data_IF_263295267350
#
_entry.id   IF_263295267350
#
_cell.length_a   1.000
_cell.length_b   1.000
_cell.length_c   1.000
_cell.angle_alpha   90.00
_cell.angle_beta   90.00
_cell.angle_gamma   90.00
#
_symmetry.space_group_name_H-M   'P 1'
#
loop_
_entity.id
_entity.type
_entity.pdbx_description
1 polymer ?
#
# COMPACT_ATOMS: atom_id res chain seq x y z
N UNK A 1 32.80 -24.87 13.26
CA UNK A 1 33.83 -24.62 12.50
C UNK A 1 32.99 -24.03 11.20
N UNK A 2 32.78 -22.90 10.93
CA UNK A 2 31.89 -22.67 9.97
C UNK A 2 32.50 -21.95 8.62
N UNK A 3 32.95 -21.99 7.90
CA UNK A 3 34.00 -22.27 6.89
C UNK A 3 34.39 -20.86 6.26
N UNK A 4 36.02 -20.45 6.45
CA UNK A 4 36.61 -19.72 6.01
C UNK A 4 36.60 -18.15 5.06
N UNK A 5 35.70 -19.39 3.72
CA UNK A 5 35.31 -18.88 2.75
C UNK A 5 33.90 -17.74 3.09
N UNK A 6 33.17 -17.32 4.04
CA UNK A 6 32.07 -16.49 3.70
C UNK A 6 32.84 -15.27 4.33
N UNK A 7 34.00 -14.97 4.40
CA UNK A 7 34.39 -13.71 5.32
C UNK A 7 35.35 -13.32 4.04
N UNK A 8 35.92 -14.01 3.05
CA UNK A 8 36.46 -13.31 2.00
C UNK A 8 35.49 -12.58 0.84
N UNK A 9 34.73 -13.33 0.79
CA UNK A 9 33.72 -12.13 0.24
C UNK A 9 33.09 -11.17 -0.32
N UNK A 10 33.03 -10.51 1.63
CA UNK A 10 32.93 -9.41 2.17
C UNK A 10 33.68 -8.21 1.80
N UNK A 11 35.48 -8.74 1.59
CA UNK A 11 36.67 -8.44 1.68
C UNK A 11 35.95 -7.72 -0.12
N UNK A 12 35.39 -8.60 -1.02
CA UNK A 12 36.11 -8.15 -2.32
C UNK A 12 34.54 -7.03 -2.87
N UNK A 13 33.94 -6.57 -1.98
CA UNK A 13 32.81 -5.51 -2.18
C UNK A 13 33.11 -3.85 -1.85
N UNK A 14 34.25 -3.88 -1.02
CA UNK A 14 34.34 -3.09 -0.12
C UNK A 14 35.86 -2.25 -0.17
N UNK A 15 36.54 -3.06 -1.28
CA UNK A 15 38.07 -2.48 -1.61
C UNK A 15 38.25 -2.73 -3.03
N UNK A 16 38.49 -1.49 -3.72
CA UNK A 16 38.57 -1.51 -5.58
C UNK A 16 38.58 0.55 -5.44
N UNK A 17 39.83 1.08 -5.17
CA UNK A 17 40.35 1.71 -5.68
C UNK A 17 40.19 2.23 -6.89
N UNK A 18 39.88 3.64 -6.99
CA UNK A 18 41.02 5.39 -6.22
C UNK A 18 42.44 4.68 -7.59
N UNK A 19 42.20 5.89 -8.52
CA UNK A 19 42.84 6.98 -8.98
C UNK A 19 42.79 7.57 -10.07
N UNK A 20 43.03 8.78 -10.52
CA UNK A 20 42.78 9.38 -11.55
C UNK A 20 43.68 9.41 -12.60
N UNK A 21 43.26 10.06 -14.34
CA UNK A 21 44.38 9.90 -14.96
C UNK A 21 43.67 11.17 -15.56
N UNK A 22 44.56 12.35 -15.89
CA UNK A 22 44.08 13.51 -16.86
C UNK A 22 44.57 13.35 -18.11
N UNK A 23 43.49 14.30 -19.03
CA UNK A 23 44.26 14.44 -20.73
C UNK A 23 43.47 14.00 -21.54
N UNK A 24 42.42 15.20 -21.84
CA UNK A 24 41.97 15.98 -22.98
C UNK A 24 41.62 15.38 -24.41
N UNK A 25 40.51 14.89 -24.73
CA UNK A 25 40.25 15.44 -26.48
C UNK A 25 38.83 15.73 -26.43
N UNK A 26 38.42 16.75 -26.90
CA UNK A 26 37.03 17.35 -27.30
C UNK A 26 36.60 16.08 -28.23
N UNK A 27 35.15 16.59 -27.71
CA UNK A 27 34.01 16.11 -28.48
C UNK A 27 33.02 16.66 -28.06
N UNK A 28 32.04 17.88 -28.52
CA UNK A 28 30.77 18.51 -27.80
C UNK A 28 29.59 16.93 -28.06
N UNK A 29 29.09 16.32 -27.21
CA UNK A 29 28.08 15.19 -27.32
C UNK A 29 26.72 16.28 -26.83
N UNK A 30 25.68 16.38 -27.77
CA UNK A 30 24.80 17.08 -27.71
C UNK A 30 24.13 16.35 -26.29
N UNK A 31 23.42 17.52 -25.18
CA UNK A 31 22.27 17.11 -24.11
C UNK A 31 21.61 16.89 -24.86
N UNK A 32 20.73 15.58 -25.28
CA UNK A 32 19.55 14.85 -25.30
C UNK A 32 18.98 14.95 -24.43
N UNK A 33 18.19 16.21 -23.81
CA UNK A 33 16.69 16.31 -22.92
C UNK A 33 16.26 14.72 -23.40
N UNK A 34 16.55 13.61 -22.46
CA UNK A 34 15.10 12.51 -22.65
C UNK A 34 14.13 13.20 -21.73
N UNK A 35 13.38 14.01 -22.24
CA UNK A 35 11.92 13.92 -21.63
C UNK A 35 11.16 12.57 -21.77
N UNK A 36 11.35 11.84 -20.73
CA UNK A 36 10.47 10.04 -20.66
C UNK A 36 9.14 11.12 -20.44
N UNK A 37 8.48 10.66 -21.79
CA UNK A 37 6.83 11.33 -21.62
C UNK A 37 6.53 10.27 -20.69
N UNK A 38 5.78 10.59 -19.68
CA UNK A 38 4.66 9.99 -18.63
C UNK A 38 3.94 9.32 -19.27
N UNK A 39 3.88 7.82 -19.55
CA UNK A 39 2.75 7.00 -20.21
C UNK A 39 1.29 7.63 -19.54
N UNK A 40 0.34 8.23 -20.57
CA UNK A 40 -0.91 8.48 -20.38
C UNK A 40 -1.82 7.35 -20.37
N UNK A 41 -2.34 6.64 -18.91
CA UNK A 41 -3.34 5.86 -19.09
C UNK A 41 -4.38 5.35 -20.50
N UNK A 42 -3.86 4.95 -20.93
CA UNK A 42 -4.83 4.35 -22.48
C UNK A 42 -5.99 3.18 -21.25
N UNK A 43 -7.25 4.34 -21.12
CA UNK A 43 -8.47 3.25 -20.21
C UNK A 43 -9.41 3.85 -19.91
N UNK A 44 -10.88 3.30 -20.12
CA UNK A 44 -11.53 4.53 -19.18
C UNK A 44 -11.33 5.16 -18.14
N UNK A 45 -11.40 6.68 -17.67
CA UNK A 45 -10.86 7.10 -16.50
C UNK A 45 -12.26 6.91 -15.49
N UNK A 46 -11.92 6.17 -14.54
CA UNK A 46 -12.80 5.88 -13.41
C UNK A 46 -12.66 6.91 -12.37
N UNK A 47 -14.08 7.46 -11.89
CA UNK A 47 -14.05 8.95 -10.73
C UNK A 47 -14.47 7.60 -9.43
N UNK A 48 -13.31 7.14 -8.69
CA UNK A 48 -13.31 6.30 -7.56
C UNK A 48 -13.86 7.62 -6.39
N UNK A 49 -14.63 7.45 -5.52
CA UNK A 49 -14.91 7.97 -4.64
C UNK A 49 -13.55 7.88 -3.29
N UNK A 50 -13.24 7.08 -3.36
CA UNK A 50 -12.15 6.05 -2.59
C UNK A 50 -10.37 7.48 -2.90
N UNK A 51 -10.87 7.91 -4.39
CA UNK A 51 -9.62 8.90 -4.96
C UNK A 51 -10.17 10.35 -4.79
N UNK A 52 -11.46 10.30 -4.42
CA UNK A 52 -11.75 11.84 -4.14
C UNK A 52 -11.02 13.10 -3.32
N UNK A 53 -10.53 13.93 -3.39
CA UNK A 53 -9.32 14.64 -2.52
C UNK A 53 -10.57 15.52 -1.10
N UNK A 54 -11.90 15.77 -1.95
CA UNK A 54 -12.48 16.23 -1.09
C UNK A 54 -13.50 15.47 -0.07
N UNK A 55 -13.09 14.38 -0.08
CA UNK A 55 -13.74 12.46 0.64
C UNK A 55 -12.23 12.51 1.69
N UNK A 56 -11.08 12.52 1.34
CA UNK A 56 -10.29 12.06 2.33
C UNK A 56 -10.49 11.77 3.76
N UNK A 57 -10.59 12.97 4.72
CA UNK A 57 -10.91 13.20 5.50
C UNK A 57 -12.04 12.31 6.44
N UNK A 58 -13.32 11.91 5.59
CA UNK A 58 -13.87 11.18 5.88
C UNK A 58 -13.75 9.13 5.55
N UNK A 59 -12.53 9.08 5.11
CA UNK A 59 -12.13 7.49 4.86
C UNK A 59 -10.98 6.78 5.58
N UNK A 60 -10.85 7.47 6.77
CA UNK A 60 -10.24 6.96 7.81
C UNK A 60 -10.36 5.23 8.72
N UNK A 61 -10.37 4.42 7.73
CA UNK A 61 -10.99 3.01 8.23
C UNK A 61 -10.71 2.54 9.95
N UNK A 62 -9.56 2.79 9.90
CA UNK A 62 -8.96 2.92 11.45
C UNK A 62 -9.91 3.45 12.57
N UNK A 63 -10.55 4.81 12.68
CA UNK A 63 -10.87 5.27 13.01
C UNK A 63 -12.26 4.88 13.34
N UNK A 64 -12.84 4.72 12.14
CA UNK A 64 -14.44 4.03 12.06
C UNK A 64 -14.16 2.78 12.60
N UNK A 65 -13.37 1.90 12.27
CA UNK A 65 -13.51 0.60 12.87
C UNK A 65 -13.36 0.31 14.10
N UNK A 66 -12.48 1.29 15.24
CA UNK A 66 -12.07 1.15 16.50
C UNK A 66 -13.13 2.26 17.08
N UNK A 67 -14.38 2.61 16.44
CA UNK A 67 -15.40 3.33 17.39
C UNK A 67 -15.72 2.62 18.37
N UNK A 68 -15.63 3.13 19.44
CA UNK A 68 -16.74 2.33 20.95
C UNK A 68 -18.01 2.11 20.86
N UNK A 69 -18.60 2.48 19.70
CA UNK A 69 -19.86 2.02 19.51
C UNK A 69 -20.13 1.23 18.40
N UNK A 70 -21.33 0.18 19.03
CA UNK A 70 -21.73 -0.89 18.12
C UNK A 70 -22.27 -0.43 17.06
N UNK A 71 -22.06 -0.96 15.71
CA UNK A 71 -22.61 -0.77 13.93
C UNK A 71 -23.46 -1.51 14.25
N UNK A 72 -25.10 -0.57 13.48
CA UNK A 72 -26.28 -1.30 13.33
C UNK A 72 -26.33 -1.28 11.80
N UNK A 73 -26.54 -2.20 10.88
CA UNK A 73 -26.79 -2.37 9.36
C UNK A 73 -28.16 -2.01 9.09
N UNK A 74 -28.37 -0.42 8.69
CA UNK A 74 -29.32 0.27 8.27
C UNK A 74 -29.83 0.10 7.38
N UNK A 75 -29.15 -0.37 6.16
CA UNK A 75 -29.44 -0.05 4.75
C UNK A 75 -28.26 -0.96 3.86
N UNK A 76 -29.03 -1.71 2.95
CA UNK A 76 -28.17 -2.17 2.15
C UNK A 76 -28.41 -1.76 0.81
N UNK A 77 -28.05 -2.96 -0.14
CA UNK A 77 -28.34 -2.44 -1.92
C UNK A 77 -28.29 -4.39 -2.72
N UNK A 78 -27.91 -5.15 -1.46
CA UNK A 78 -27.88 -6.73 -1.38
C UNK A 78 -28.77 -7.40 -0.59
N UNK A 79 -29.37 -9.08 -0.59
CA UNK A 79 -30.03 -9.18 -0.07
C UNK A 79 -29.27 -11.02 0.57
N UNK A 80 -28.25 -11.11 0.14
CA UNK A 80 -27.82 -12.13 0.40
C UNK A 80 -25.94 -12.51 0.59
N UNK A 81 -25.59 -12.99 1.11
CA UNK A 81 -23.86 -13.67 1.36
C UNK A 81 -23.30 -13.74 0.13
N UNK A 82 -22.24 -13.77 0.15
CA UNK A 82 -21.18 -14.45 -1.15
C UNK A 82 -21.87 -16.26 -1.62
N UNK A 83 -21.87 -16.69 -0.46
CA UNK A 83 -22.76 -18.22 -0.78
C UNK A 83 -24.24 -17.96 -0.70
N UNK A 84 -24.84 -17.15 -1.20
CA UNK A 84 -26.41 -17.21 -1.63
C UNK A 84 -27.36 -16.99 -0.52
N UNK A 85 -26.95 -17.03 0.93
CA UNK A 85 -27.34 -17.24 2.09
C UNK A 85 -28.35 -15.62 2.20
N UNK A 86 -29.61 -15.86 2.45
CA UNK A 86 -30.00 -14.76 3.04
C UNK A 86 -29.63 -13.60 4.62
N UNK A 87 -29.24 -12.76 4.01
CA UNK A 87 -28.78 -11.82 5.37
C UNK A 87 -29.74 -10.99 5.57
N UNK A 88 -31.31 -10.78 5.80
CA UNK A 88 -31.92 -9.48 6.15
C UNK A 88 -32.34 -9.73 7.16
N UNK A 89 -32.01 -10.38 8.33
CA UNK A 89 -31.21 -10.18 9.16
C UNK A 89 -30.77 -9.04 10.31
N UNK A 90 -30.71 -8.79 11.24
CA UNK A 90 -30.72 -7.22 11.87
C UNK A 90 -29.16 -7.40 12.48
N UNK A 91 -27.89 -7.27 11.14
CA UNK A 91 -26.68 -7.45 11.62
C UNK A 91 -26.00 -6.26 12.63
N UNK A 92 -25.36 -6.31 13.53
CA UNK A 92 -24.65 -5.58 14.46
C UNK A 92 -23.30 -6.22 14.60
N UNK A 93 -22.25 -5.33 14.43
CA UNK A 93 -20.93 -5.35 14.93
C UNK A 93 -20.54 -4.89 16.39
N UNK A 94 -19.81 -5.42 16.70
CA UNK A 94 -19.28 -4.73 18.67
C UNK A 94 -17.64 -5.23 18.36
N UNK A 95 -17.05 -4.24 18.51
CA UNK A 95 -15.56 -4.94 19.09
C UNK A 95 -15.47 -5.30 20.17
N UNK A 96 -14.39 -6.31 20.01
CA UNK A 96 -14.11 -7.81 21.42
C UNK A 96 -12.84 -7.55 21.28
N UNK A 97 -11.43 -7.14 19.99
CA UNK A 97 -10.14 -6.92 20.58
C UNK A 97 -9.78 -5.94 19.73
N UNK A 98 -9.07 -4.90 19.83
CA UNK A 98 -7.76 -4.37 18.66
C UNK A 98 -6.87 -4.36 19.65
N UNK A 99 -5.53 -3.89 18.41
CA UNK A 99 -4.27 -3.88 18.19
C UNK A 99 -3.94 -2.30 17.75
N UNK A 100 -3.33 -1.24 18.32
CA UNK A 100 -3.01 -0.10 17.87
C UNK A 100 -2.18 -0.06 17.01
N UNK A 101 -0.53 -1.30 17.42
CA UNK A 101 0.39 -0.93 16.98
C UNK A 101 0.14 -1.83 15.39
N UNK A 102 -0.57 -2.47 14.90
CA UNK A 102 -0.41 -3.32 13.63
C UNK A 102 -2.21 -3.57 13.20
N UNK A 103 -2.97 -1.94 13.55
CA UNK A 103 -4.06 -1.46 13.06
C UNK A 103 -5.13 -2.89 12.80
N UNK A 104 -5.09 -4.02 13.66
CA UNK A 104 -5.95 -4.99 13.73
C UNK A 104 -6.77 -5.40 14.86
N UNK A 105 -8.06 -5.70 13.81
CA UNK A 105 -9.23 -5.20 15.09
C UNK A 105 -10.14 -6.56 14.81
N UNK A 106 -10.47 -6.64 16.09
CA UNK A 106 -11.84 -8.19 15.80
C UNK A 106 -12.98 -7.80 16.27
N UNK A 107 -14.38 -7.94 15.22
CA UNK A 107 -15.58 -7.62 15.59
C UNK A 107 -16.32 -9.17 16.19
N UNK A 108 -17.21 -9.20 17.19
CA UNK A 108 -18.02 -10.11 17.41
C UNK A 108 -19.24 -9.48 15.98
N UNK A 109 -19.57 -10.50 15.36
CA UNK A 109 -21.00 -9.95 14.21
C UNK A 109 -21.91 -10.78 14.07
N UNK A 110 -23.12 -10.08 14.75
CA UNK A 110 -24.44 -11.60 14.93
C UNK A 110 -25.42 -10.79 13.46
N UNK A 111 -26.22 -11.61 13.52
CA UNK A 111 -26.79 -11.81 12.25
C UNK A 111 -28.75 -11.97 12.72
#
# INVERSE_FOLDING_TARGET
>A
MLSVSLLALCLLILGGISEENEGTTSSTEAKLEETTPTPTPSGPSFNYSETNPALQGYQDAWKFVTSNQSFLMKYRNFNTNPTGANTTSCVNATIIYKNETTHYVLHNVTY
#
